data_IF_336230865256
#
_entry.id   IF_336230865256
#
_cell.length_a   1.000
_cell.length_b   1.000
_cell.length_c   1.000
_cell.angle_alpha   90.00
_cell.angle_beta   90.00
_cell.angle_gamma   90.00
#
_symmetry.space_group_name_H-M   'P 1'
#
loop_
_entity.id
_entity.type
_entity.pdbx_description
1 polymer ?
#
# COMPACT_ATOMS: atom_id res chain seq x y z
N UNK A 1 13.87 18.46 -22.39
CA UNK A 1 14.32 19.90 -21.21
C UNK A 1 13.41 20.88 -21.55
N UNK A 2 12.57 21.39 -20.76
CA UNK A 2 12.83 22.60 -19.92
C UNK A 2 12.22 22.97 -19.32
N UNK A 3 12.64 23.67 -17.60
CA UNK A 3 11.67 23.46 -16.48
C UNK A 3 11.24 25.22 -16.84
N UNK A 4 10.12 25.76 -16.07
CA UNK A 4 9.73 27.28 -15.76
C UNK A 4 9.00 27.40 -15.05
N UNK A 5 9.48 27.05 -13.91
CA UNK A 5 9.75 28.41 -12.48
C UNK A 5 8.60 29.73 -12.75
N UNK A 6 7.73 29.88 -12.27
CA UNK A 6 7.18 31.37 -11.89
C UNK A 6 7.28 31.44 -10.36
N UNK A 7 7.84 32.79 -10.13
CA UNK A 7 8.02 33.32 -9.07
C UNK A 7 6.81 34.41 -9.10
N UNK A 8 6.05 34.50 -7.51
CA UNK A 8 5.03 35.37 -7.61
C UNK A 8 5.25 36.20 -6.65
N UNK A 9 5.85 37.58 -6.34
CA UNK A 9 5.72 38.00 -5.70
C UNK A 9 5.11 38.07 -4.00
N UNK A 10 6.08 38.79 -3.42
CA UNK A 10 5.56 39.31 -2.14
C UNK A 10 4.89 40.22 -2.41
N UNK A 11 3.34 40.15 -1.33
CA UNK A 11 2.84 41.53 -0.79
C UNK A 11 2.80 42.15 0.52
N UNK A 12 3.02 42.66 0.78
CA UNK A 12 2.81 43.16 2.48
C UNK A 12 1.23 43.84 2.63
N UNK A 13 1.08 43.67 3.56
CA UNK A 13 -0.55 44.21 3.99
C UNK A 13 -0.53 43.92 5.21
N UNK A 14 -0.70 44.95 5.83
CA UNK A 14 -0.78 44.75 7.59
C UNK A 14 -2.53 45.10 7.78
N UNK A 15 -3.36 44.02 9.04
CA UNK A 15 -4.50 44.48 9.30
C UNK A 15 -4.99 43.18 10.03
N UNK A 16 -5.63 43.38 11.72
CA UNK A 16 -6.02 42.93 12.56
C UNK A 16 -5.90 41.39 13.06
N UNK A 17 -5.54 41.27 14.15
CA UNK A 17 -6.10 40.21 14.99
C UNK A 17 -7.68 39.61 15.39
N UNK A 18 -8.48 38.69 14.54
CA UNK A 18 -9.56 38.38 15.18
C UNK A 18 -9.54 36.74 15.57
N UNK A 19 -9.65 36.46 16.74
CA UNK A 19 -9.30 35.09 16.88
C UNK A 19 -10.08 33.85 16.06
N UNK A 20 -9.34 32.58 16.20
CA UNK A 20 -10.38 31.40 15.37
C UNK A 20 -10.50 31.19 14.44
N UNK A 21 -9.44 30.62 13.79
CA UNK A 21 -9.35 29.53 12.70
C UNK A 21 -8.59 29.03 12.68
N UNK A 22 -7.93 28.28 13.71
CA UNK A 22 -6.72 27.12 13.08
C UNK A 22 -6.84 26.49 12.18
N UNK A 23 -6.34 26.83 10.92
CA UNK A 23 -6.52 26.07 9.84
C UNK A 23 -5.38 25.02 9.83
N UNK A 24 -6.42 23.38 10.42
CA UNK A 24 -5.77 22.11 10.67
C UNK A 24 -5.41 21.87 9.03
N UNK A 25 -3.93 22.66 8.99
CA UNK A 25 -3.38 21.77 7.57
C UNK A 25 -3.99 20.26 7.79
N UNK A 26 -3.94 19.90 7.16
CA UNK A 26 -4.26 18.26 6.74
C UNK A 26 -3.38 17.90 6.73
N UNK A 27 -2.99 16.88 7.83
CA UNK A 27 -1.54 15.70 8.15
C UNK A 27 -0.35 16.44 8.35
N UNK A 28 0.25 17.00 9.10
CA UNK A 28 1.35 16.35 9.24
C UNK A 28 1.70 15.09 8.71
N UNK A 29 2.78 14.49 7.46
CA UNK A 29 2.98 13.51 7.16
C UNK A 29 2.72 12.45 8.17
N UNK A 30 1.64 11.81 7.60
CA UNK A 30 0.59 10.73 7.94
C UNK A 30 1.47 9.27 7.50
N UNK A 31 1.42 8.37 8.44
CA UNK A 31 2.27 7.20 7.83
C UNK A 31 2.36 6.81 6.44
N UNK A 32 2.93 7.02 5.79
CA UNK A 32 3.47 6.34 4.47
C UNK A 32 2.59 5.15 3.64
N UNK A 33 2.19 4.45 4.31
CA UNK A 33 1.75 3.41 4.15
C UNK A 33 0.35 2.60 5.11
N UNK A 34 -0.67 1.90 4.55
CA UNK A 34 -2.05 1.60 4.77
C UNK A 34 -1.77 0.25 5.93
N UNK A 35 -0.84 -0.74 5.40
CA UNK A 35 -0.69 -2.10 5.74
C UNK A 35 0.73 -1.99 6.05
N UNK A 36 1.21 -2.11 7.49
CA UNK A 36 2.51 -2.90 8.31
C UNK A 36 3.07 -4.31 7.58
N UNK A 37 3.86 -4.73 7.23
CA UNK A 37 4.68 -6.36 7.27
C UNK A 37 5.59 -6.40 8.87
N UNK A 38 4.98 -6.96 10.18
CA UNK A 38 5.84 -7.28 11.38
C UNK A 38 6.41 -8.51 10.67
N UNK A 39 7.21 -9.32 11.98
CA UNK A 39 7.75 -10.21 11.95
C UNK A 39 7.13 -11.26 10.56
N UNK A 40 5.82 -11.40 11.33
CA UNK A 40 5.58 -13.01 10.44
C UNK A 40 3.70 -12.00 10.65
N UNK A 41 2.99 -10.74 10.20
CA UNK A 41 1.81 -10.80 9.96
C UNK A 41 1.33 -9.60 9.24
N UNK A 42 0.69 -9.14 8.61
CA UNK A 42 -0.21 -7.81 8.20
C UNK A 42 -0.70 -7.02 9.07
N UNK A 43 -0.74 -5.71 9.33
CA UNK A 43 -1.20 -5.13 10.28
C UNK A 43 -1.75 -3.67 9.62
N UNK A 44 -2.70 -3.41 9.86
CA UNK A 44 -3.69 -4.24 9.80
C UNK A 44 -3.99 -5.72 9.47
N UNK A 45 -4.41 -6.57 9.57
CA UNK A 45 -4.28 -7.86 8.74
C UNK A 45 -5.82 -7.74 7.76
N UNK A 46 -6.93 -6.96 7.83
CA UNK A 46 -8.09 -6.52 7.31
C UNK A 46 -7.93 -5.05 7.42
N UNK A 47 -8.45 -4.08 6.24
CA UNK A 47 -8.60 -3.01 5.23
C UNK A 47 -9.81 -3.32 4.79
N UNK A 48 -10.34 -2.11 4.96
CA UNK A 48 -11.14 -1.72 4.29
C UNK A 48 -11.04 -0.09 2.97
N UNK A 49 -11.40 -0.55 1.84
CA UNK A 49 -10.78 0.66 1.30
C UNK A 49 -12.06 1.44 -0.29
N UNK A 50 -12.58 2.21 -0.59
CA UNK A 50 -12.91 2.28 -1.47
C UNK A 50 -12.21 1.84 -3.41
N UNK A 51 -13.62 1.62 -4.19
CA UNK A 51 -12.83 0.86 -5.90
C UNK A 51 -12.48 2.64 -5.92
N UNK A 52 -10.79 2.13 -6.88
CA UNK A 52 -10.25 3.10 -7.20
C UNK A 52 -8.91 3.53 -6.24
N UNK A 53 -9.05 2.99 -5.06
CA UNK A 53 -8.01 3.16 -4.09
C UNK A 53 -6.70 2.51 -4.18
N UNK A 54 -5.62 3.26 -4.07
CA UNK A 54 -4.29 2.15 -3.79
C UNK A 54 -4.07 1.81 -2.37
N UNK A 55 -3.68 1.02 -1.99
CA UNK A 55 -3.01 0.32 -0.75
C UNK A 55 -1.36 0.17 -0.66
N UNK A 56 -1.33 0.91 0.04
CA UNK A 56 0.64 0.44 0.63
C UNK A 56 0.96 -0.31 1.41
N UNK A 57 2.05 -0.81 1.13
CA UNK A 57 2.07 -2.11 1.84
C UNK A 57 3.99 -1.22 2.45
N UNK A 58 4.46 -1.23 3.36
CA UNK A 58 5.53 -1.11 3.94
C UNK A 58 6.06 -2.60 4.72
N UNK A 59 7.34 -2.91 4.61
CA UNK A 59 8.37 -3.70 6.07
C UNK A 59 8.47 -2.80 6.87
N UNK A 60 7.76 -3.05 7.92
CA UNK A 60 8.39 -2.41 9.10
C UNK A 60 8.68 -3.42 10.00
N UNK A 61 9.50 -4.48 9.37
CA UNK A 61 10.05 -5.66 10.12
C UNK A 61 11.98 -5.64 8.98
N UNK A 62 12.55 -6.99 9.79
CA UNK A 62 13.79 -7.28 9.21
C UNK A 62 13.50 -8.15 8.54
N UNK A 63 12.59 -9.24 8.68
CA UNK A 63 12.52 -10.10 7.67
C UNK A 63 11.76 -9.68 6.17
N UNK A 64 12.46 -10.61 4.77
CA UNK A 64 11.99 -10.82 3.87
C UNK A 64 11.01 -11.04 3.58
N UNK A 65 9.38 -10.32 3.10
CA UNK A 65 8.41 -10.29 2.79
C UNK A 65 7.85 -10.25 1.29
N UNK A 66 6.70 -10.89 1.31
CA UNK A 66 5.77 -10.77 0.43
C UNK A 66 4.26 -10.37 0.08
N UNK A 67 3.90 -9.63 -0.99
CA UNK A 67 2.45 -9.85 -1.17
C UNK A 67 1.90 -11.02 -2.35
N UNK A 68 1.02 -11.15 -2.08
CA UNK A 68 0.39 -12.17 -3.18
C UNK A 68 -1.09 -12.30 -3.13
N UNK A 69 -2.15 -12.06 -3.91
CA UNK A 69 -2.83 -12.72 -3.81
C UNK A 69 -3.55 -14.13 -4.23
N UNK A 70 -3.97 -14.65 -2.92
CA UNK A 70 -4.52 -16.04 -3.51
C UNK A 70 -5.51 -16.00 -4.78
N UNK A 71 -5.00 -16.24 -6.03
CA UNK A 71 -5.57 -16.02 -7.52
C UNK A 71 -7.15 -16.56 -7.16
N UNK A 72 -7.84 -17.57 -6.95
CA UNK A 72 -9.23 -18.38 -6.65
C UNK A 72 -9.49 -17.55 -5.44
N UNK A 73 -9.10 -16.46 -4.69
CA UNK A 73 -9.96 -15.63 -3.52
C UNK A 73 -9.66 -13.95 -3.85
N UNK A 74 -10.04 -13.43 -5.35
CA UNK A 74 -9.87 -12.33 -5.42
C UNK A 74 -11.32 -12.13 -6.64
N UNK A 75 -11.71 -11.30 -6.86
CA UNK A 75 -12.70 -10.93 -7.80
C UNK A 75 -12.28 -11.60 -9.00
N UNK A 76 -13.64 -12.19 -9.66
CA UNK A 76 -13.19 -12.75 -11.19
C UNK A 76 -12.57 -12.07 -12.03
N UNK A 77 -13.42 -10.83 -12.51
CA UNK A 77 -12.90 -9.86 -13.25
C UNK A 77 -11.42 -8.73 -12.88
N UNK A 78 -11.63 -8.88 -11.43
CA UNK A 78 -9.84 -8.49 -11.09
C UNK A 78 -8.46 -8.72 -11.86
N UNK A 79 -7.38 -7.81 -11.66
CA UNK A 79 -6.30 -8.10 -12.25
C UNK A 79 -5.77 -8.94 -11.30
N UNK A 80 -4.67 -10.03 -11.45
CA UNK A 80 -3.75 -10.61 -9.93
C UNK A 80 -2.77 -9.44 -9.65
N UNK A 81 -2.56 -9.80 -8.42
CA UNK A 81 -1.53 -9.22 -7.57
C UNK A 81 -0.45 -9.62 -6.61
N UNK A 82 0.90 -10.01 -7.38
CA UNK A 82 1.98 -10.02 -6.60
C UNK A 82 3.29 -8.57 -6.47
N UNK A 83 4.45 -8.67 -5.48
CA UNK A 83 5.22 -8.41 -5.94
C UNK A 83 5.93 -9.07 -6.49
N UNK A 84 7.11 -8.54 -7.14
CA UNK A 84 8.04 -9.29 -8.33
C UNK A 84 7.35 -9.00 -10.02
N UNK A 85 6.02 -8.65 -9.38
CA UNK A 85 5.35 -8.28 -10.92
C UNK A 85 5.18 -9.68 -12.17
N UNK A 86 4.60 -10.70 -11.18
CA UNK A 86 4.01 -11.98 -11.79
C UNK A 86 2.68 -11.85 -12.36
N UNK A 87 2.52 -12.55 -13.14
CA UNK A 87 1.09 -12.48 -13.72
C UNK A 87 0.33 -14.02 -12.99
N UNK A 88 0.44 -14.49 -12.05
CA UNK A 88 -0.18 -15.40 -11.33
C UNK A 88 0.06 -15.84 -10.35
N UNK A 89 -0.24 -16.85 -9.08
CA UNK A 89 0.18 -17.37 -8.39
C UNK A 89 0.85 -18.14 -7.82
N UNK A 90 0.60 -19.12 -9.37
CA UNK A 90 1.66 -20.01 -9.69
C UNK A 90 3.48 -19.50 -9.89
N UNK A 91 3.75 -18.43 -10.37
CA UNK A 91 4.74 -18.10 -10.99
C UNK A 91 5.04 -17.28 -9.94
N UNK A 92 4.42 -16.41 -9.09
CA UNK A 92 5.43 -15.89 -8.30
C UNK A 92 5.20 -16.55 -6.90
N UNK A 93 4.98 -18.03 -6.33
CA UNK A 93 5.50 -19.15 -6.08
C UNK A 93 6.41 -19.80 -6.71
N UNK A 94 6.58 -20.58 -7.77
CA UNK A 94 7.67 -21.11 -8.10
C UNK A 94 9.17 -19.91 -8.42
N UNK A 95 9.31 -18.80 -8.44
CA UNK A 95 9.99 -17.72 -8.40
C UNK A 95 10.59 -17.41 -7.09
N UNK A 96 9.57 -17.70 -6.29
CA UNK A 96 10.60 -17.76 -4.78
C UNK A 96 11.26 -18.25 -3.96
N UNK A 97 12.93 -18.12 -4.31
CA UNK A 97 14.22 -18.42 -4.18
C UNK A 97 14.61 -17.96 -2.47
N UNK A 98 13.60 -16.77 -1.80
CA UNK A 98 13.89 -15.97 -0.76
C UNK A 98 14.88 -14.70 -1.01
N UNK A 99 14.83 -14.00 -2.37
CA UNK A 99 15.43 -12.57 -2.56
C UNK A 99 14.50 -12.06 -3.62
N UNK A 100 13.67 -13.44 -4.96
CA UNK A 100 13.21 -12.50 -5.83
C UNK A 100 11.54 -12.50 -5.45
N UNK A 101 11.06 -11.30 -5.91
CA UNK A 101 10.42 -10.68 -5.46
C UNK A 101 9.77 -10.13 -3.79
N UNK A 102 11.35 -9.90 -3.25
CA UNK A 102 11.11 -10.25 -1.85
C UNK A 102 10.95 -8.37 -1.82
N UNK A 103 10.06 -7.92 -0.21
CA UNK A 103 9.57 -6.52 -0.05
C UNK A 103 11.01 -6.55 0.75
N UNK A 104 12.03 -5.75 1.35
CA UNK A 104 13.00 -5.95 2.41
C UNK A 104 12.71 -4.92 3.43
N UNK A 105 13.23 -4.50 4.56
CA UNK A 105 13.27 -3.68 5.65
C UNK A 105 13.17 -2.33 4.53
N UNK A 106 11.90 -1.17 5.26
CA UNK A 106 11.35 -0.19 4.86
C UNK A 106 11.12 0.08 3.25
N UNK A 107 11.13 -1.37 2.12
CA UNK A 107 10.58 -0.85 1.46
C UNK A 107 9.01 -1.14 1.33
N UNK A 108 8.36 -0.69 -0.22
CA UNK A 108 7.21 -0.61 0.27
C UNK A 108 6.43 -1.37 -1.28
N UNK A 109 5.36 -1.88 -1.60
CA UNK A 109 4.55 -2.11 -2.50
C UNK A 109 2.82 -1.72 -2.16
N UNK A 110 2.78 -1.70 -3.60
CA UNK A 110 1.63 -0.66 -3.97
C UNK A 110 0.67 -1.08 -4.69
N UNK A 111 -0.69 -1.60 -4.34
CA UNK A 111 -1.46 -1.90 -5.70
C UNK A 111 -3.42 -1.25 -6.01
N UNK A 112 -3.14 -0.90 -6.84
CA UNK A 112 -4.96 -0.05 -6.98
C UNK A 112 -5.84 -1.08 -7.22
N UNK A 113 -6.62 -1.15 -6.48
CA UNK A 113 -7.89 -2.13 -6.37
C UNK A 113 -9.02 -1.43 -7.47
N UNK A 114 -9.38 -2.18 -8.84
CA UNK A 114 -10.36 -1.41 -9.45
C UNK A 114 -11.67 -2.30 -9.53
N UNK A 115 -11.96 -3.19 -8.81
CA UNK A 115 -13.07 -3.76 -8.46
C UNK A 115 -13.38 -4.26 -7.39
N UNK A 116 -14.80 -4.11 -6.86
CA UNK A 116 -15.48 -4.57 -5.83
C UNK A 116 -15.28 -5.94 -5.08
N UNK A 117 -15.12 -6.04 -3.95
CA UNK A 117 -14.74 -7.48 -3.30
C UNK A 117 -13.93 -7.66 -2.47
N UNK A 118 -13.60 -9.18 -2.24
CA UNK A 118 -12.77 -9.04 -0.96
C UNK A 118 -11.54 -10.05 -1.96
N UNK A 119 -9.98 -8.81 -1.23
CA UNK A 119 -8.88 -9.39 -1.80
C UNK A 119 -8.16 -9.97 -0.86
N UNK A 120 -8.41 -11.65 -1.04
CA UNK A 120 -7.08 -12.51 0.19
C UNK A 120 -5.97 -12.38 -0.35
N UNK A 121 -5.06 -12.01 0.31
CA UNK A 121 -3.45 -12.50 0.08
C UNK A 121 -2.90 -13.07 1.24
N UNK A 122 -1.31 -13.29 0.38
CA UNK A 122 -0.66 -14.02 1.62
C UNK A 122 1.15 -13.56 1.36
N UNK A 123 1.62 -13.67 2.31
CA UNK A 123 3.35 -13.54 2.03
C UNK A 123 3.98 -14.97 2.36
N UNK A 124 4.09 -15.36 0.84
CA UNK A 124 4.86 -16.58 0.46
C UNK A 124 5.78 -17.09 1.98
N UNK A 125 6.98 -16.75 2.06
CA UNK A 125 8.08 -17.18 3.06
C UNK A 125 7.22 -17.43 4.56
N UNK A 126 6.02 -16.42 4.44
CA UNK A 126 5.51 -16.37 5.77
C UNK A 126 4.08 -17.05 6.19
N UNK A 127 3.45 -17.93 4.83
CA UNK A 127 2.04 -18.49 4.66
C UNK A 127 1.93 -19.62 5.74
N UNK A 128 2.66 -20.54 6.01
CA UNK A 128 2.52 -21.66 7.05
C UNK A 128 2.56 -20.94 8.66
N UNK A 129 2.92 -19.38 8.82
CA UNK A 129 3.04 -19.25 10.17
C UNK A 129 1.50 -18.86 9.76
N UNK A 130 0.87 -18.21 9.36
CA UNK A 130 -0.76 -17.59 8.57
C UNK A 130 -0.38 -16.35 8.64
N UNK A 131 0.72 -15.94 7.80
CA UNK A 131 0.60 -14.05 7.47
C UNK A 131 -0.26 -13.83 6.25
N UNK A 132 -1.57 -13.97 6.93
CA UNK A 132 -2.45 -13.81 5.48
C UNK A 132 -3.51 -12.12 5.86
N UNK A 133 -3.87 -11.61 5.14
CA UNK A 133 -4.99 -10.57 5.12
C UNK A 133 -5.65 -10.61 4.10
N UNK A 134 -6.62 -9.05 4.01
CA UNK A 134 -7.74 -9.07 3.29
C UNK A 134 -7.43 -7.61 2.90
N UNK A 135 -8.19 -7.28 1.79
CA UNK A 135 -8.34 -5.84 1.50
C UNK A 135 -10.07 -6.25 0.98
N UNK A 136 -10.74 -5.31 1.62
CA UNK A 136 -12.17 -5.07 0.98
C UNK A 136 -12.27 -4.02 0.48
N UNK A 137 -13.12 -4.03 -1.11
CA UNK A 137 -13.04 -2.97 -1.91
C UNK A 137 -14.87 -2.76 -1.71
N UNK A 138 -15.33 -1.60 -1.46
CA UNK A 138 -16.80 -1.34 -1.17
C UNK A 138 -16.64 0.07 -2.47
N UNK A 139 -18.09 -0.13 -3.08
CA UNK A 139 -18.44 0.75 -3.68
C UNK A 139 -18.04 2.52 -3.23
#
# INVERSE_FOLDING_TARGET
MNRRRFLATVGAGAATALAGCSAVLPGAAADDYDVGMTAEAFTPFEITVSVGDTVVWENTSTRAHSVTAYEEQIPADADFFATGGYDSEAAAREAWDGSEGAITSGERYEHTFEVPGDYTYFCIPHEQAGMVGVVRVEE
#
